data_IF_299695093788
#
_entry.id   IF_299695093788
#
_cell.length_a   1.000
_cell.length_b   1.000
_cell.length_c   1.000
_cell.angle_alpha   90.00
_cell.angle_beta   90.00
_cell.angle_gamma   90.00
#
_symmetry.space_group_name_H-M   'P 1'
#
loop_
_entity.id
_entity.type
_entity.pdbx_description
1 polymer ?
#
# COMPACT_ATOMS: atom_id res chain seq x y z
N UNK A 1 -3.94 22.05 -17.98
CA UNK A 1 -3.70 21.72 -16.75
C UNK A 1 -2.90 19.82 -16.68
N UNK A 2 -2.85 19.72 -15.93
CA UNK A 2 -1.96 18.21 -15.88
C UNK A 2 -3.29 17.60 -15.27
N UNK A 3 -3.36 16.04 -16.19
CA UNK A 3 -4.76 14.78 -14.88
C UNK A 3 -3.55 14.27 -15.38
N UNK A 4 -4.15 12.94 -13.76
CA UNK A 4 -3.43 12.03 -13.58
C UNK A 4 -4.69 10.96 -12.56
N UNK A 5 -4.04 9.70 -12.91
CA UNK A 5 -4.95 9.18 -11.95
C UNK A 5 -3.93 8.51 -10.99
N UNK A 6 -4.59 8.21 -10.36
CA UNK A 6 -4.05 7.20 -8.72
C UNK A 6 -4.79 6.07 -8.60
N UNK A 7 -4.01 4.88 -8.45
CA UNK A 7 -4.51 3.96 -7.50
C UNK A 7 -4.25 3.63 -6.07
N UNK A 8 -5.12 2.38 -5.96
CA UNK A 8 -4.60 2.00 -4.38
C UNK A 8 -3.21 1.68 -4.45
N UNK A 9 -2.62 2.42 -3.24
CA UNK A 9 -0.94 2.40 -2.61
C UNK A 9 -0.16 3.65 -3.37
N UNK A 10 -0.68 4.05 -4.30
CA UNK A 10 0.33 5.19 -4.80
C UNK A 10 -0.24 6.65 -4.20
N UNK A 11 1.11 7.28 -4.43
CA UNK A 11 1.09 8.53 -3.75
C UNK A 11 1.12 10.00 -4.53
N UNK A 12 0.15 10.42 -4.43
CA UNK A 12 -0.16 12.17 -5.62
C UNK A 12 0.51 13.30 -4.74
N UNK A 13 1.78 13.80 -5.44
CA UNK A 13 2.22 14.66 -4.89
C UNK A 13 2.14 16.16 -5.93
N UNK A 14 1.16 16.93 -5.24
CA UNK A 14 1.31 18.50 -6.24
C UNK A 14 1.02 19.71 -5.53
N UNK A 15 1.44 21.00 -6.01
CA UNK A 15 1.44 22.18 -5.51
C UNK A 15 0.10 22.54 -5.39
N UNK A 16 -0.42 23.07 -4.17
CA UNK A 16 -1.91 23.57 -3.47
C UNK A 16 -1.79 24.79 -3.94
N UNK A 17 -0.87 25.54 -4.17
CA UNK A 17 -1.16 27.21 -4.52
C UNK A 17 -1.50 27.46 -6.15
N UNK A 18 -1.52 26.14 -6.74
CA UNK A 18 -2.19 25.83 -8.35
C UNK A 18 -3.49 25.68 -8.17
N UNK A 19 -4.54 26.17 -8.72
CA UNK A 19 -5.84 25.59 -8.83
C UNK A 19 -5.51 24.02 -9.10
N UNK A 20 -6.31 23.37 -8.61
CA UNK A 20 -6.11 21.99 -8.67
C UNK A 20 -7.98 21.37 -8.37
N UNK A 21 -8.75 20.36 -8.34
CA UNK A 21 -9.35 19.34 -7.87
C UNK A 21 -8.99 18.17 -8.37
N UNK A 22 -9.49 17.05 -7.58
CA UNK A 22 -9.37 15.66 -7.26
C UNK A 22 -10.97 15.25 -7.58
N UNK A 23 -11.52 14.11 -8.33
CA UNK A 23 -12.44 13.60 -8.51
C UNK A 23 -12.42 11.87 -8.15
N UNK A 24 -13.28 11.46 -7.62
CA UNK A 24 -13.45 9.60 -7.81
C UNK A 24 -14.78 9.37 -7.76
N UNK A 25 -14.96 8.49 -8.42
CA UNK A 25 -16.35 7.50 -9.13
C UNK A 25 -16.93 6.76 -8.04
N UNK A 26 -15.91 6.06 -6.69
CA UNK A 26 -16.36 5.58 -5.87
C UNK A 26 -15.79 5.68 -4.97
N UNK A 27 -16.51 5.53 -3.10
CA UNK A 27 -15.70 5.36 -2.26
C UNK A 27 -14.13 5.12 -1.93
N UNK A 28 -13.43 6.18 -1.78
CA UNK A 28 -12.26 6.06 -1.49
C UNK A 28 -11.61 6.39 0.07
N UNK A 29 -10.71 5.85 0.87
CA UNK A 29 -10.43 6.10 1.47
C UNK A 29 -8.83 6.64 1.52
N UNK A 30 -7.57 7.90 1.71
CA UNK A 30 -6.98 7.92 1.55
C UNK A 30 -6.32 8.64 2.62
N UNK A 31 -4.80 9.17 3.14
CA UNK A 31 -4.72 9.86 4.04
C UNK A 31 -4.02 10.84 3.24
N UNK A 32 -4.06 12.32 3.57
CA UNK A 32 -3.66 13.48 3.13
C UNK A 32 -2.72 14.76 4.15
N UNK A 33 -2.21 15.63 3.94
CA UNK A 33 -1.53 16.24 4.72
C UNK A 33 -1.20 17.07 4.01
N UNK A 34 -1.25 18.55 4.10
CA UNK A 34 -0.25 19.40 3.47
C UNK A 34 0.86 19.92 4.20
N UNK A 35 1.65 20.46 3.56
CA UNK A 35 3.28 20.34 3.97
C UNK A 35 3.59 21.93 3.52
N UNK A 36 4.39 22.61 4.40
CA UNK A 36 4.90 23.76 3.59
C UNK A 36 5.97 24.02 4.56
N UNK A 37 7.59 24.48 3.95
CA UNK A 37 8.91 24.56 4.77
C UNK A 37 9.84 25.23 3.55
N UNK A 38 11.17 24.94 4.42
CA UNK A 38 12.13 25.31 3.96
C UNK A 38 12.85 23.90 2.30
N UNK A 39 12.33 24.30 1.04
CA UNK A 39 12.87 22.95 0.43
C UNK A 39 11.64 22.56 0.06
N UNK A 40 10.18 22.57 0.45
CA UNK A 40 9.05 22.10 0.45
C UNK A 40 9.01 22.44 -1.53
N UNK A 41 9.05 23.54 -1.76
CA UNK A 41 8.84 24.14 -3.28
C UNK A 41 9.99 23.32 -4.18
N UNK A 42 11.06 23.24 -3.98
CA UNK A 42 11.72 22.77 -4.93
C UNK A 42 12.06 21.05 -4.43
N UNK A 43 11.43 20.60 -3.51
CA UNK A 43 11.12 19.20 -3.22
C UNK A 43 9.66 18.84 -4.32
N UNK A 44 8.86 19.75 -4.26
CA UNK A 44 7.71 19.72 -5.47
C UNK A 44 7.82 19.67 -6.96
N UNK A 45 8.91 20.68 -7.35
CA UNK A 45 8.94 20.81 -8.77
C UNK A 45 10.08 19.39 -9.05
N UNK A 46 10.86 19.26 -8.39
CA UNK A 46 11.81 18.04 -8.87
C UNK A 46 10.94 16.83 -8.58
N UNK A 47 10.09 16.44 -8.00
CA UNK A 47 9.36 15.06 -8.00
C UNK A 47 8.96 15.35 -9.12
N UNK A 48 8.09 16.19 -8.83
CA UNK A 48 6.39 16.48 -10.42
C UNK A 48 7.23 16.42 -11.66
N UNK A 49 8.47 17.45 -11.77
CA UNK A 49 8.93 17.16 -12.96
C UNK A 49 9.80 15.76 -13.55
N UNK A 50 10.54 15.47 -12.31
CA UNK A 50 11.03 14.27 -13.03
C UNK A 50 9.78 12.49 -12.78
N UNK A 51 8.69 12.76 -11.95
CA UNK A 51 8.25 11.54 -11.95
C UNK A 51 6.89 11.48 -12.07
N UNK A 52 6.00 12.75 -12.35
CA UNK A 52 4.76 13.38 -12.71
C UNK A 52 4.35 13.64 -11.14
N UNK A 53 2.71 13.11 -11.54
CA UNK A 53 2.12 14.22 -10.27
C UNK A 53 2.17 12.77 -9.43
N UNK A 54 1.57 11.50 -9.87
CA UNK A 54 1.80 10.64 -8.93
C UNK A 54 2.56 9.33 -9.15
N UNK A 55 2.85 9.19 -8.02
CA UNK A 55 4.24 8.17 -8.08
C UNK A 55 3.89 6.66 -7.38
N UNK A 56 4.52 5.67 -8.28
CA UNK A 56 3.83 4.39 -8.10
C UNK A 56 4.40 3.86 -6.61
N UNK A 57 3.38 3.06 -6.70
CA UNK A 57 3.26 1.99 -5.28
C UNK A 57 4.64 1.80 -4.81
N UNK A 58 5.23 2.61 -3.85
CA UNK A 58 6.25 2.40 -2.99
C UNK A 58 6.33 1.09 -2.00
N UNK A 59 6.91 -0.20 -2.24
CA UNK A 59 7.34 -1.02 -1.80
C UNK A 59 7.45 -0.92 -0.57
N UNK A 60 7.61 0.30 0.01
CA UNK A 60 8.22 0.79 1.62
C UNK A 60 7.05 0.51 2.39
N UNK A 61 6.85 -0.48 3.01
CA UNK A 61 5.94 -0.49 4.62
C UNK A 61 6.20 0.65 5.14
N UNK A 62 7.14 0.89 5.09
CA UNK A 62 7.61 2.04 6.24
C UNK A 62 7.44 3.65 5.28
N UNK A 63 6.84 3.64 4.14
CA UNK A 63 5.99 5.28 3.70
C UNK A 63 4.61 5.37 4.35
N UNK A 64 3.85 3.77 4.11
CA UNK A 64 2.48 4.09 4.63
C UNK A 64 2.61 4.27 6.30
N UNK A 65 3.42 3.56 6.65
CA UNK A 65 3.36 3.80 8.33
C UNK A 65 4.00 5.29 9.06
N UNK A 66 5.23 5.73 8.02
CA UNK A 66 5.37 7.78 8.18
C UNK A 66 4.26 8.03 7.77
N UNK A 67 3.59 8.15 6.51
CA UNK A 67 2.00 8.95 6.12
C UNK A 67 1.02 8.95 7.55
N UNK A 68 0.98 7.31 7.63
CA UNK A 68 0.13 7.22 9.29
C UNK A 68 0.56 8.35 9.97
N UNK A 69 1.71 8.01 10.62
CA UNK A 69 2.16 8.56 11.96
C UNK A 69 1.86 9.70 11.48
N UNK A 70 2.57 10.99 10.45
CA UNK A 70 2.32 12.22 10.05
C UNK A 70 0.51 12.57 10.45
N UNK A 71 0.08 11.83 9.86
CA UNK A 71 -1.33 12.33 9.44
C UNK A 71 -1.94 11.96 11.06
N UNK A 72 -1.85 10.79 11.93
CA UNK A 72 -1.87 11.45 13.29
C UNK A 72 -1.17 11.72 13.73
N UNK A 73 -0.07 12.09 14.38
CA UNK A 73 0.15 13.27 14.95
C UNK A 73 -0.44 14.12 14.90
N UNK A 74 -0.11 14.83 13.75
CA UNK A 74 -1.26 15.64 13.22
C UNK A 74 -2.91 16.44 13.72
N UNK A 75 -3.42 15.35 13.59
CA UNK A 75 -4.74 14.82 14.20
C UNK A 75 -5.03 14.85 15.50
N UNK A 76 -4.23 14.04 15.89
CA UNK A 76 -4.20 13.95 17.86
C UNK A 76 -3.21 14.80 18.85
N UNK A 77 -2.48 15.17 18.31
CA UNK A 77 -1.65 15.88 18.85
C UNK A 77 -1.56 17.22 19.96
N UNK A 78 -3.19 17.49 20.07
CA UNK A 78 -3.84 18.56 20.84
C UNK A 78 -4.51 18.03 21.89
N UNK A 79 -4.45 16.58 22.19
CA UNK A 79 -5.95 15.88 22.98
C UNK A 79 -5.36 14.79 23.74
N UNK A 80 -4.41 14.35 23.74
CA UNK A 80 -3.77 12.87 24.42
C UNK A 80 -2.35 13.19 25.28
N UNK A 81 -2.27 12.77 26.26
CA UNK A 81 -0.62 12.22 26.75
C UNK A 81 -0.06 10.80 26.48
N UNK A 82 -0.44 10.77 25.13
CA UNK A 82 0.47 9.63 24.22
C UNK A 82 1.05 10.44 23.47
N UNK A 83 2.48 10.72 23.54
CA UNK A 83 3.81 11.60 23.06
C UNK A 83 3.43 11.71 21.83
N UNK A 84 2.93 13.13 21.18
CA UNK A 84 2.62 13.34 20.09
C UNK A 84 3.94 13.95 19.47
N UNK A 85 4.21 13.43 18.16
CA UNK A 85 5.54 13.95 17.62
C UNK A 85 6.05 15.76 17.68
N UNK A 86 6.56 16.21 18.42
CA UNK A 86 7.23 17.79 18.03
C UNK A 86 6.94 18.29 16.61
N UNK A 87 7.23 19.07 16.31
CA UNK A 87 7.45 20.26 14.96
C UNK A 87 8.52 19.43 14.25
N UNK A 88 9.28 19.02 14.65
CA UNK A 88 11.00 18.57 14.66
C UNK A 88 10.89 16.96 13.97
N UNK A 89 10.32 16.32 14.74
CA UNK A 89 10.03 15.05 14.34
C UNK A 89 8.91 14.90 13.11
N UNK A 90 8.26 15.67 13.16
CA UNK A 90 7.19 15.88 11.97
C UNK A 90 7.59 16.25 11.05
N UNK A 91 8.83 16.76 10.77
CA UNK A 91 9.51 17.43 9.81
C UNK A 91 10.32 16.37 9.30
N UNK A 92 10.71 16.00 10.09
CA UNK A 92 12.23 14.89 10.17
C UNK A 92 11.22 14.05 8.92
N UNK A 93 9.69 13.13 9.46
CA UNK A 93 9.21 12.28 8.91
C UNK A 93 8.84 12.76 7.42
N UNK A 94 8.35 14.08 6.95
CA UNK A 94 8.12 14.47 5.92
C UNK A 94 8.97 14.56 4.68
N UNK A 95 10.51 15.04 5.30
CA UNK A 95 11.25 14.98 4.57
C UNK A 95 12.20 13.69 4.28
N UNK A 96 11.70 12.82 5.37
CA UNK A 96 11.91 11.07 4.94
C UNK A 96 10.81 10.80 3.48
N UNK A 97 9.90 11.37 3.93
CA UNK A 97 8.82 10.48 3.30
C UNK A 97 9.14 11.00 1.30
N UNK A 98 9.44 12.54 1.70
CA UNK A 98 10.26 13.47 0.29
C UNK A 98 11.50 13.04 -0.23
N UNK A 99 12.61 12.28 0.17
CA UNK A 99 13.64 11.68 0.13
C UNK A 99 13.58 10.49 0.13
N UNK A 100 12.90 9.51 0.37
CA UNK A 100 12.13 7.78 -0.52
C UNK A 100 10.86 8.28 -1.92
N UNK A 101 10.66 9.61 -1.97
CA UNK A 101 9.82 9.64 -3.22
C UNK A 101 11.14 9.42 -4.79
N UNK A 102 12.34 10.89 -3.85
CA UNK A 102 13.09 11.22 -4.26
C UNK A 102 14.25 10.62 -4.77
N UNK A 103 14.48 9.59 -4.32
CA UNK A 103 15.28 8.09 -4.27
C UNK A 103 15.08 7.17 -4.96
N UNK A 104 13.69 7.24 -5.60
CA UNK A 104 13.56 6.15 -6.67
C UNK A 104 14.45 6.76 -8.05
N UNK A 105 15.40 6.60 -7.61
CA UNK A 105 16.27 6.21 -9.10
C UNK A 105 15.92 4.85 -9.84
N UNK A 106 16.20 4.96 -10.97
CA UNK A 106 16.49 3.80 -11.93
C UNK A 106 16.93 2.05 -11.49
N UNK A 107 17.29 1.82 -10.39
CA UNK A 107 17.20 1.18 -9.43
C UNK A 107 15.68 0.15 -9.51
N UNK A 108 14.65 0.76 -9.01
CA UNK A 108 13.31 0.28 -9.08
C UNK A 108 12.60 0.40 -10.12
N UNK A 109 13.02 0.69 -11.48
CA UNK A 109 12.40 0.37 -12.49
C UNK A 109 13.04 -1.50 -13.48
N UNK A 110 14.07 -1.67 -13.30
CA UNK A 110 14.81 -2.69 -13.38
C UNK A 110 13.86 -4.03 -12.46
N UNK A 111 14.16 -3.62 -11.39
CA UNK A 111 13.39 -4.18 -10.16
C UNK A 111 12.02 -4.40 -10.31
N UNK A 112 11.32 -3.66 -10.55
CA UNK A 112 10.54 -3.51 -11.26
C UNK A 112 9.36 -4.48 -12.44
N UNK A 113 10.41 -4.26 -13.47
CA UNK A 113 10.46 -5.23 -14.27
C UNK A 113 10.39 -6.53 -14.33
N UNK A 114 11.24 -6.60 -13.33
CA UNK A 114 12.05 -8.15 -12.73
C UNK A 114 10.75 -8.95 -11.92
N UNK A 115 10.31 -8.30 -11.56
CA UNK A 115 9.35 -8.55 -10.51
C UNK A 115 7.65 -8.77 -10.89
N UNK A 116 7.55 -7.91 -12.22
CA UNK A 116 6.59 -7.63 -12.71
C UNK A 116 5.28 -9.36 -13.13
N UNK A 117 6.25 -10.02 -13.77
CA UNK A 117 6.27 -11.53 -13.73
C UNK A 117 5.06 -12.13 -12.67
N UNK A 118 5.60 -11.91 -11.41
CA UNK A 118 5.04 -12.72 -10.51
C UNK A 118 4.25 -11.92 -9.90
N UNK A 119 3.94 -10.95 -9.85
CA UNK A 119 3.19 -9.71 -9.33
C UNK A 119 2.08 -9.97 -10.17
N UNK A 120 1.75 -10.16 -11.68
CA UNK A 120 0.62 -10.25 -12.08
C UNK A 120 0.23 -11.63 -11.67
N UNK A 121 1.25 -12.55 -11.65
CA UNK A 121 0.29 -13.56 -11.52
C UNK A 121 -0.26 -13.90 -10.26
N UNK A 122 0.53 -13.59 -9.50
CA UNK A 122 0.11 -13.39 -8.10
C UNK A 122 -1.62 -13.08 -8.13
N UNK A 123 -1.54 -11.41 -8.93
CA UNK A 123 -2.83 -11.33 -8.77
C UNK A 123 -4.04 -11.66 -9.22
N UNK A 124 -3.70 -12.33 -10.75
CA UNK A 124 -4.59 -13.47 -11.10
C UNK A 124 -5.04 -14.45 -10.72
N UNK A 125 -3.91 -15.17 -10.28
CA UNK A 125 -3.93 -16.38 -9.31
C UNK A 125 -3.82 -16.84 -7.57
N UNK A 126 -4.71 -15.51 -7.27
CA UNK A 126 -4.25 -15.52 -5.66
C UNK A 126 -4.91 -16.63 -4.86
N UNK A 127 -6.69 -17.00 -5.47
CA UNK A 127 -6.70 -18.01 -4.74
C UNK A 127 -6.50 -19.08 -5.59
N UNK A 128 -5.42 -19.82 -6.02
CA UNK A 128 -4.40 -20.98 -6.24
C UNK A 128 -3.29 -21.25 -5.07
N UNK A 129 -2.90 -22.68 -5.21
CA UNK A 129 -1.54 -23.06 -4.96
C UNK A 129 -0.27 -22.47 -5.42
N UNK A 130 0.01 -21.22 -4.75
CA UNK A 130 1.11 -20.62 -5.75
C UNK A 130 2.33 -20.99 -5.26
N UNK A 131 3.64 -21.79 -5.97
CA UNK A 131 4.35 -22.18 -5.44
C UNK A 131 5.72 -20.63 -5.52
N UNK A 132 6.74 -20.36 -4.91
CA UNK A 132 7.78 -19.88 -4.68
C UNK A 132 8.51 -19.97 -5.94
N UNK A 133 9.09 -21.55 -6.00
CA UNK A 133 9.94 -22.01 -7.71
C UNK A 133 9.36 -21.24 -8.81
N UNK A 134 8.06 -21.53 -8.76
CA UNK A 134 6.93 -21.12 -10.18
C UNK A 134 6.94 -19.63 -10.44
N UNK A 135 7.06 -18.98 -9.60
CA UNK A 135 7.13 -17.05 -9.32
C UNK A 135 8.51 -16.62 -9.57
N UNK A 136 9.63 -17.40 -9.07
CA UNK A 136 11.16 -17.11 -9.20
C UNK A 136 11.60 -17.60 -10.74
N UNK A 137 11.06 -19.03 -11.11
CA UNK A 137 11.30 -19.16 -12.77
C UNK A 137 10.15 -18.55 -13.55
N UNK A 138 9.28 -17.52 -13.40
CA UNK A 138 8.86 -16.37 -13.96
C UNK A 138 9.72 -15.42 -14.02
N UNK A 139 10.15 -15.23 -12.92
CA UNK A 139 11.20 -13.67 -13.00
C UNK A 139 12.94 -14.01 -13.64
N UNK A 140 12.66 -15.68 -14.17
CA UNK A 140 14.10 -15.79 -14.66
C UNK A 140 15.65 -16.05 -13.47
N UNK A 141 15.02 -16.23 -12.08
CA UNK A 141 15.99 -15.94 -11.56
C UNK A 141 15.96 -17.12 -10.49
N UNK A 142 16.62 -17.40 -9.26
CA UNK A 142 16.86 -18.37 -8.18
C UNK A 142 15.51 -18.19 -6.72
N UNK A 143 15.47 -19.18 -6.26
CA UNK A 143 14.36 -18.33 -5.41
C UNK A 143 14.77 -17.35 -4.43
N UNK A 144 16.22 -17.95 -3.69
CA UNK A 144 16.74 -17.13 -3.24
C UNK A 144 16.48 -15.67 -3.41
N UNK A 145 16.95 -15.55 -4.59
CA UNK A 145 16.94 -14.00 -5.10
C UNK A 145 15.72 -13.31 -4.97
N UNK A 146 14.80 -14.34 -5.53
CA UNK A 146 13.59 -14.21 -5.64
C UNK A 146 13.18 -13.49 -4.21
N UNK A 147 13.13 -13.99 -3.57
CA UNK A 147 12.47 -14.10 -2.30
C UNK A 147 13.47 -12.16 -1.16
N UNK A 148 14.65 -12.48 -1.53
CA UNK A 148 15.34 -11.17 -0.94
C UNK A 148 14.92 -10.10 -2.20
N UNK A 149 14.96 -10.14 -3.18
CA UNK A 149 14.30 -9.06 -4.05
C UNK A 149 13.08 -8.16 -4.18
N UNK A 150 12.20 -9.10 -4.31
CA UNK A 150 10.56 -9.29 -4.06
C UNK A 150 10.70 -8.51 -2.39
N UNK A 151 11.53 -9.16 -0.78
CA UNK A 151 10.91 -8.24 0.12
C UNK A 151 11.73 -6.80 0.30
N UNK A 152 12.86 -6.99 -0.75
CA UNK A 152 13.55 -5.55 -0.92
C UNK A 152 12.32 -4.29 -1.78
N UNK A 153 11.70 -5.05 -2.77
CA UNK A 153 11.30 -4.37 -3.41
C UNK A 153 9.31 -4.26 -3.35
N UNK A 154 9.28 -4.87 -2.96
CA UNK A 154 7.20 -5.16 -1.87
C UNK A 154 7.44 -4.81 -0.16
N UNK A 155 8.51 -4.83 -0.23
CA UNK A 155 9.13 -4.63 1.90
C UNK A 155 8.21 -5.36 2.74
N UNK A 156 7.52 -6.97 1.86
CA UNK A 156 7.31 -8.14 2.84
C UNK A 156 7.58 -9.60 1.71
N UNK A 157 7.73 -10.41 2.20
CA UNK A 157 7.82 -11.40 2.08
C UNK A 157 6.64 -12.09 0.90
N UNK A 158 7.10 -12.85 -0.32
CA UNK A 158 5.75 -13.24 -1.07
C UNK A 158 4.82 -13.90 -0.62
N UNK A 159 4.97 -14.59 0.30
CA UNK A 159 3.85 -15.54 1.32
C UNK A 159 3.23 -14.25 1.97
N UNK A 160 3.39 -13.59 2.84
CA UNK A 160 3.17 -11.96 3.45
C UNK A 160 2.34 -11.43 2.29
N UNK A 161 2.77 -11.26 1.12
CA UNK A 161 2.10 -10.66 0.47
C UNK A 161 0.62 -11.21 -0.35
N UNK A 162 0.67 -12.39 -0.47
CA UNK A 162 0.03 -13.23 -1.27
C UNK A 162 -1.22 -13.52 -0.08
N UNK A 163 -1.05 -13.45 1.26
CA UNK A 163 -2.15 -13.63 2.38
C UNK A 163 -2.59 -12.08 2.77
N UNK A 164 -2.17 -11.03 2.56
CA UNK A 164 -2.71 -9.62 2.40
C UNK A 164 -3.14 -9.73 1.36
N UNK A 165 -2.62 -10.03 0.22
CA UNK A 165 -3.75 -9.94 -0.91
C UNK A 165 -5.32 -10.62 -0.91
N UNK A 166 -5.14 -11.89 -0.19
CA UNK A 166 -6.34 -12.69 -0.31
C UNK A 166 -7.01 -11.79 0.58
N UNK A 167 -6.44 -11.35 2.10
CA UNK A 167 -7.38 -10.82 2.72
C UNK A 167 -8.25 -9.58 2.47
N UNK A 168 -7.21 -8.66 1.65
CA UNK A 168 -7.52 -7.28 1.11
C UNK A 168 -9.06 -7.89 -0.42
N UNK A 169 -9.24 -9.13 -0.70
CA UNK A 169 -9.76 -9.23 -1.66
C UNK A 169 -11.62 -10.06 -0.94
N UNK A 170 -11.00 -10.66 -0.33
CA UNK A 170 -12.07 -11.35 1.21
C UNK A 170 -12.59 -10.14 1.71
N UNK A 171 -12.01 -8.97 1.90
CA UNK A 171 -12.89 -7.82 2.43
C UNK A 171 -13.61 -7.36 1.26
N UNK A 172 -13.44 -7.01 0.38
CA UNK A 172 -14.37 -6.75 -0.79
C UNK A 172 -15.71 -7.66 -1.23
N UNK A 173 -15.47 -9.34 -1.14
CA UNK A 173 -16.23 -10.25 -1.07
C UNK A 173 -17.20 -10.00 0.32
N UNK A 174 -17.14 -9.84 1.11
CA UNK A 174 -17.71 -9.17 2.65
C UNK A 174 -18.64 -8.03 2.08
N UNK A 175 -17.93 -6.92 1.38
CA UNK A 175 -18.87 -6.01 1.49
C UNK A 175 -19.92 -6.00 0.19
N UNK A 176 -19.36 -6.90 -0.64
CA UNK A 176 -20.03 -6.89 -2.06
C UNK A 176 -20.64 -8.45 -2.63
N UNK A 177 -21.39 -8.91 -1.61
CA UNK A 177 -21.86 -10.22 -1.60
C UNK A 177 -22.37 -10.58 -0.79
N UNK A 178 -23.22 -11.90 -0.44
CA UNK A 178 -24.27 -12.46 0.13
C UNK A 178 -23.43 -14.14 0.54
N UNK A 179 -22.46 -14.22 -0.17
CA UNK A 179 -21.56 -15.15 -0.02
C UNK A 179 -21.23 -15.44 1.54
N UNK A 180 -21.34 -16.75 1.90
CA UNK A 180 -21.39 -17.63 3.04
C UNK A 180 -19.44 -17.07 3.20
N UNK A 181 -18.92 -16.95 4.79
CA UNK A 181 -17.53 -17.19 5.33
C UNK A 181 -16.64 -18.00 4.40
N UNK A 182 -17.42 -19.42 4.77
CA UNK A 182 -16.83 -20.22 4.25
C UNK A 182 -16.40 -20.20 2.91
N UNK A 183 -17.75 -19.82 1.62
CA UNK A 183 -17.43 -19.47 0.70
C UNK A 183 -16.13 -18.69 0.64
N UNK A 184 -16.33 -17.28 0.99
CA UNK A 184 -15.20 -16.40 0.32
C UNK A 184 -13.80 -16.75 0.94
N UNK A 185 -13.93 -17.98 2.16
CA UNK A 185 -12.41 -18.55 2.64
C UNK A 185 -12.14 -19.04 1.59
N UNK A 186 -12.83 -19.98 0.79
CA UNK A 186 -12.84 -20.73 -0.68
C UNK A 186 -12.12 -20.31 -1.67
N UNK A 187 -13.03 -19.27 -2.20
CA UNK A 187 -12.52 -18.24 -3.02
C UNK A 187 -11.44 -17.07 -3.38
N UNK A 188 -10.92 -17.03 -1.70
CA UNK A 188 -10.29 -16.45 -1.59
C UNK A 188 -8.75 -17.26 -1.12
N UNK A 189 -8.96 -18.47 -1.19
CA UNK A 189 -7.93 -19.64 -1.40
C UNK A 189 -7.31 -19.85 -0.09
N UNK A 190 -7.74 -19.70 1.10
CA UNK A 190 -7.78 -20.33 2.13
C UNK A 190 -8.09 -21.63 1.97
N UNK A 191 -6.93 -22.35 2.93
CA UNK A 191 -7.06 -23.76 2.73
C UNK A 191 -8.24 -24.40 3.94
N UNK A 192 -8.69 -23.24 4.80
CA UNK A 192 -10.38 -23.28 5.50
C UNK A 192 -10.67 -22.20 6.29
N UNK A 193 -11.81 -22.21 6.54
CA UNK A 193 -12.52 -20.68 7.11
C UNK A 193 -12.11 -20.61 8.66
N UNK A 194 -11.59 -21.70 9.12
CA UNK A 194 -11.12 -21.17 10.60
C UNK A 194 -9.74 -20.42 10.55
N UNK A 195 -8.75 -20.99 9.14
CA UNK A 195 -7.27 -20.36 8.82
C UNK A 195 -7.59 -19.09 8.67
N UNK A 196 -8.80 -18.73 7.58
CA UNK A 196 -9.31 -17.05 7.33
C UNK A 196 -9.94 -16.18 8.04
N UNK A 197 -10.74 -17.12 8.87
CA UNK A 197 -11.42 -16.31 9.92
C UNK A 197 -10.08 -15.39 11.73
N UNK A 198 -9.21 -16.04 11.85
CA UNK A 198 -7.82 -15.87 12.45
C UNK A 198 -7.27 -15.11 11.70
N UNK A 199 -6.74 -14.91 10.17
CA UNK A 199 -5.89 -14.15 9.75
C UNK A 199 -6.57 -12.61 9.65
N UNK A 200 -7.97 -13.17 9.00
CA UNK A 200 -8.77 -11.77 9.25
C UNK A 200 -8.48 -11.10 10.28
N UNK A 201 -8.71 -11.83 11.52
CA UNK A 201 -9.48 -11.53 12.62
C UNK A 201 -7.67 -10.71 13.19
N UNK A 202 -6.73 -11.38 12.69
CA UNK A 202 -5.15 -10.59 13.03
C UNK A 202 -4.98 -9.24 12.34
N UNK A 203 -5.29 -9.48 11.03
CA UNK A 203 -5.20 -8.28 10.60
C UNK A 203 -6.29 -6.65 10.71
N UNK A 204 -7.39 -7.07 10.86
CA UNK A 204 -8.53 -6.63 11.22
C UNK A 204 -8.83 -5.85 12.50
N UNK A 205 -8.56 -6.34 13.86
CA UNK A 205 -9.21 -6.82 15.11
C UNK A 205 -10.17 -7.22 15.53
N UNK A 206 -11.08 -7.72 14.01
CA UNK A 206 -12.66 -8.39 14.39
C UNK A 206 -12.71 -9.60 13.25
N UNK A 207 -14.03 -9.96 13.46
CA UNK A 207 -13.78 -11.52 13.05
C UNK A 207 -14.62 -11.13 11.62
N UNK A 208 -14.85 -11.55 10.39
CA UNK A 208 -15.48 -11.53 9.54
C UNK A 208 -16.87 -11.41 9.28
N UNK A 209 -17.19 -12.05 9.83
CA UNK A 209 -19.36 -12.17 10.01
C UNK A 209 -19.18 -10.35 10.97
N UNK A 210 -18.53 -9.88 11.99
CA UNK A 210 -18.51 -8.67 12.63
C UNK A 210 -18.18 -8.00 11.27
N UNK A 211 -17.51 -7.65 10.61
CA UNK A 211 -16.66 -6.71 9.18
C UNK A 211 -17.95 -6.50 8.66
N UNK A 212 -18.53 -7.40 8.00
CA UNK A 212 -19.52 -7.75 7.18
C UNK A 212 -20.84 -6.52 8.15
N UNK A 213 -21.39 -7.11 9.30
CA UNK A 213 -21.92 -6.48 9.68
C UNK A 213 -22.15 -5.01 10.54
N UNK A 214 -20.76 -4.39 10.24
CA UNK A 214 -20.24 -2.93 10.51
C UNK A 214 -20.62 -1.84 9.48
N UNK A 215 -20.80 -2.68 8.01
CA UNK A 215 -20.95 -1.95 7.12
C UNK A 215 -22.18 -2.14 6.05
N UNK A 216 -23.25 -2.41 7.31
CA UNK A 216 -24.79 -2.22 6.56
C UNK A 216 -25.77 -0.56 7.62
#
# INVERSE_FOLDING_TARGET
GMTAEAHEGEIALFDCRKPHCYWCPDKVDFYWFHFNGAGSKQYTEYLTERFGLVHEKQPMLSLKDQFRTVVHSAQYGMSTQFASMNEHQISIAVHSILGGLASQTVRTTVTSELLAPALAYIHGHFADDISLDDLAGMCGISKSHFIRSFKRYVGCTPHEYLLQYRLRQSKRLLLSSDLTVEQIAEDCGFNSASHFARAFRQETDISPTAFRAISF
#
